data_IF_565684671220
#
_entry.id   IF_565684671220
#
_cell.length_a   1.000
_cell.length_b   1.000
_cell.length_c   1.000
_cell.angle_alpha   90.00
_cell.angle_beta   90.00
_cell.angle_gamma   90.00
#
_symmetry.space_group_name_H-M   'P 1'
#
loop_
_entity.id
_entity.type
_entity.pdbx_description
1 polymer ?
#
# COMPACT_ATOMS: atom_id res chain seq x y z
N UNK A 1 7.71 -13.64 2.25
CA UNK A 1 7.67 -13.42 0.24
C UNK A 1 8.09 -11.86 0.23
N UNK A 2 8.17 -11.70 -1.07
CA UNK A 2 8.26 -10.64 -1.16
C UNK A 2 7.63 -9.71 -2.13
N UNK A 3 6.79 -8.62 -1.55
CA UNK A 3 5.72 -7.60 -2.39
C UNK A 3 5.75 -6.43 -2.63
N UNK A 4 5.64 -6.01 -3.70
CA UNK A 4 5.78 -4.74 -4.85
C UNK A 4 4.65 -3.68 -4.12
N UNK A 5 4.73 -2.81 -3.42
CA UNK A 5 3.75 -2.11 -3.23
C UNK A 5 3.66 -0.66 -3.89
N UNK A 6 3.08 0.11 -4.74
CA UNK A 6 2.78 0.71 -5.57
C UNK A 6 1.55 1.73 -5.31
N UNK A 7 1.68 3.08 -5.52
CA UNK A 7 0.60 4.06 -5.36
C UNK A 7 0.38 5.30 -6.54
N UNK A 8 -0.36 5.72 -7.50
CA UNK A 8 -0.19 6.34 -8.13
C UNK A 8 -1.63 7.19 -9.08
N UNK A 9 -1.15 8.46 -9.02
CA UNK A 9 -2.30 9.28 -9.44
C UNK A 9 -2.79 9.09 -10.78
N UNK A 10 -3.69 9.70 -11.76
CA UNK A 10 -3.41 9.52 -12.79
C UNK A 10 -2.48 10.87 -13.44
N UNK A 11 -1.75 11.32 -12.78
CA UNK A 11 -0.61 11.96 -13.97
C UNK A 11 0.85 11.57 -13.66
N UNK A 12 1.54 12.54 -14.97
CA UNK A 12 2.53 11.98 -15.09
C UNK A 12 3.68 12.21 -14.04
N UNK A 13 4.66 10.86 -13.77
CA UNK A 13 5.48 11.18 -12.66
C UNK A 13 4.86 11.06 -11.30
N UNK A 14 3.81 10.41 -10.76
CA UNK A 14 3.01 10.53 -9.52
C UNK A 14 3.19 8.70 -8.84
N UNK A 15 3.60 7.69 -9.77
CA UNK A 15 3.75 6.64 -9.37
C UNK A 15 5.10 6.43 -8.26
N UNK A 16 4.65 6.41 -7.12
CA UNK A 16 5.47 6.01 -6.01
C UNK A 16 6.14 4.52 -5.64
N UNK A 17 6.95 3.86 -5.60
CA UNK A 17 6.71 2.07 -5.25
C UNK A 17 7.80 2.26 -4.04
N UNK A 18 7.56 0.69 -3.36
CA UNK A 18 7.96 0.14 -2.00
C UNK A 18 8.35 -1.35 -2.33
N UNK A 19 9.10 -1.68 -1.61
CA UNK A 19 9.31 -3.10 -1.52
C UNK A 19 9.37 -3.71 -0.36
N UNK A 20 8.62 -4.81 0.13
CA UNK A 20 8.25 -5.07 1.60
C UNK A 20 9.07 -6.80 1.94
N UNK A 21 9.27 -7.40 2.83
CA UNK A 21 9.80 -7.91 3.30
C UNK A 21 8.41 -8.98 3.80
N UNK A 22 7.47 -9.93 3.47
CA UNK A 22 6.89 -10.50 4.41
C UNK A 22 7.23 -11.45 4.92
N UNK A 23 6.75 -11.78 6.51
CA UNK A 23 7.76 -13.54 7.03
C UNK A 23 6.82 -14.78 6.30
N UNK A 24 6.92 -15.67 5.93
CA UNK A 24 6.58 -16.72 5.49
C UNK A 24 5.35 -17.26 6.19
N UNK A 25 5.76 -17.07 7.78
CA UNK A 25 5.01 -17.63 8.76
C UNK A 25 3.68 -16.75 9.12
N UNK A 26 3.61 -15.32 8.89
CA UNK A 26 2.62 -14.47 8.13
C UNK A 26 1.37 -14.97 7.45
N UNK A 27 1.67 -15.78 6.51
CA UNK A 27 1.17 -16.04 5.45
C UNK A 27 0.56 -18.03 5.09
N UNK A 28 1.32 -18.50 5.86
CA UNK A 28 1.24 -20.07 6.38
C UNK A 28 -0.16 -20.21 6.19
N UNK A 29 -0.35 -20.99 5.30
CA UNK A 29 -1.80 -22.15 5.73
C UNK A 29 -2.82 -21.01 5.10
N UNK A 30 -2.84 -19.41 4.60
CA UNK A 30 -3.85 -18.65 4.01
C UNK A 30 -4.49 -19.48 2.69
N UNK A 31 -5.64 -19.11 2.63
CA UNK A 31 -6.10 -19.23 1.22
C UNK A 31 -5.47 -18.14 -0.06
N UNK A 32 -5.83 -18.35 -0.85
CA UNK A 32 -5.44 -16.94 -2.06
C UNK A 32 -6.36 -15.73 -1.61
N UNK A 33 -7.41 -15.99 -1.44
CA UNK A 33 -8.38 -14.58 -0.60
C UNK A 33 -8.33 -14.07 0.65
N UNK A 34 -7.74 -15.33 1.81
CA UNK A 34 -7.06 -14.75 2.93
C UNK A 34 -6.00 -14.06 2.99
N UNK A 35 -5.28 -14.06 2.14
CA UNK A 35 -3.89 -14.06 1.35
C UNK A 35 -4.18 -12.46 0.80
N UNK A 36 -4.85 -11.85 -0.43
CA UNK A 36 -5.34 -11.00 -0.73
C UNK A 36 -5.90 -10.20 0.35
N UNK A 37 -6.54 -10.36 1.02
CA UNK A 37 -7.30 -9.84 2.23
C UNK A 37 -6.15 -9.24 3.03
N UNK A 38 -5.27 -10.20 3.41
CA UNK A 38 -4.51 -9.81 4.33
C UNK A 38 -2.90 -8.53 3.73
N UNK A 39 -2.82 -8.89 2.53
CA UNK A 39 -2.22 -7.86 1.44
C UNK A 39 -3.18 -6.39 1.46
N UNK A 40 -4.17 -6.84 1.04
CA UNK A 40 -4.76 -5.27 0.78
C UNK A 40 -4.68 -4.39 2.42
N UNK A 41 -4.96 -5.14 3.67
CA UNK A 41 -5.22 -4.57 4.66
C UNK A 41 -3.36 -3.85 4.96
N UNK A 42 -2.41 -4.83 4.49
CA UNK A 42 -1.03 -4.19 4.85
C UNK A 42 -0.98 -2.87 4.14
N UNK A 43 -1.41 -2.77 3.13
CA UNK A 43 -1.18 -2.35 1.78
C UNK A 43 -1.74 -0.45 2.31
N UNK A 44 -2.72 -0.77 2.54
CA UNK A 44 -3.92 0.51 3.68
C UNK A 44 -2.87 1.03 4.25
N UNK A 45 -2.19 0.11 5.50
CA UNK A 45 -2.01 0.67 6.55
C UNK A 45 -0.48 1.42 6.51
N UNK A 46 0.63 0.68 5.23
CA UNK A 46 1.60 1.20 4.64
C UNK A 46 1.45 2.64 4.12
N UNK A 47 0.11 3.12 3.26
CA UNK A 47 -0.06 3.81 2.80
C UNK A 47 -0.57 5.05 3.49
N UNK A 48 -1.27 4.82 4.52
CA UNK A 48 -1.51 5.87 5.57
C UNK A 48 -0.56 6.11 6.15
N UNK A 49 0.70 5.66 5.86
CA UNK A 49 1.61 6.21 7.22
C UNK A 49 2.78 6.84 6.41
N UNK A 50 2.93 6.46 4.79
CA UNK A 50 3.92 7.39 4.07
C UNK A 50 3.06 8.67 3.38
N UNK A 51 2.22 8.34 3.22
CA UNK A 51 0.94 9.59 1.95
C UNK A 51 0.64 10.62 2.88
N UNK A 52 1.21 11.91 2.72
CA UNK A 52 0.41 13.11 3.62
C UNK A 52 -0.87 13.82 2.06
N UNK A 53 -1.77 13.34 2.62
CA UNK A 53 -2.72 13.87 1.81
C UNK A 53 -3.56 15.27 2.48
N UNK A 54 -3.85 16.42 2.00
CA UNK A 54 -4.29 17.48 2.82
C UNK A 54 -4.81 18.38 1.64
N UNK A 55 -5.73 19.75 2.26
CA UNK A 55 -5.85 20.45 1.43
C UNK A 55 -6.11 22.37 1.96
N UNK A 56 -5.51 23.01 0.67
CA UNK A 56 -5.82 24.41 1.74
C UNK A 56 -6.51 25.28 1.01
N UNK A 57 -6.97 26.00 1.22
CA UNK A 57 -8.33 27.21 0.90
C UNK A 57 -7.61 28.40 0.04
N UNK A 58 -7.31 28.40 -1.31
CA UNK A 58 -6.25 29.57 -1.46
C UNK A 58 -6.47 31.54 -1.70
N UNK A 59 -8.14 30.88 -1.49
CA UNK A 59 -9.03 32.30 -1.33
C UNK A 59 -10.02 32.31 -0.32
N UNK A 60 -10.53 33.04 -0.12
CA UNK A 60 -11.39 33.88 1.32
C UNK A 60 -12.32 34.85 0.83
#
# INVERSE_FOLDING_TARGET
MRVRLYVSTNKVGSKCEDIIDIPDDEVEGMTEKELDEHLNSYAEDHKNNIVNWGFEIIDK
#
